data_IF_486842259498
#
_entry.id   IF_486842259498
#
_cell.length_a   1.000
_cell.length_b   1.000
_cell.length_c   1.000
_cell.angle_alpha   90.00
_cell.angle_beta   90.00
_cell.angle_gamma   90.00
#
_symmetry.space_group_name_H-M   'P 1'
#
loop_
_entity.id
_entity.type
_entity.pdbx_description
1 polymer ?
#
# COMPACT_ATOMS: atom_id res chain seq x y z
N UNK A 1 42.34 17.75 -16.20
CA UNK A 1 43.42 17.67 -15.96
C UNK A 1 44.19 16.89 -14.63
N UNK A 2 43.86 17.86 -13.92
CA UNK A 2 44.93 17.24 -12.30
C UNK A 2 43.98 15.61 -11.98
N UNK A 3 42.68 15.72 -12.11
CA UNK A 3 41.46 14.24 -12.03
C UNK A 3 42.02 13.29 -13.01
N UNK A 4 42.30 13.61 -13.71
CA UNK A 4 43.01 12.54 -15.03
C UNK A 4 43.82 11.94 -14.50
N UNK A 5 45.21 13.16 -14.49
CA UNK A 5 46.18 12.56 -14.39
C UNK A 5 46.38 11.75 -12.96
N UNK A 6 45.61 11.88 -11.98
CA UNK A 6 45.55 10.70 -10.86
C UNK A 6 44.85 9.73 -11.50
N UNK A 7 43.90 9.34 -12.03
CA UNK A 7 43.01 8.36 -12.64
C UNK A 7 44.31 7.65 -13.22
N UNK A 8 44.94 8.31 -13.51
CA UNK A 8 46.46 7.65 -15.01
C UNK A 8 47.01 6.75 -13.78
N UNK A 9 48.00 7.94 -13.04
CA UNK A 9 48.58 7.42 -11.92
C UNK A 9 47.82 6.01 -11.15
N UNK A 10 46.97 5.64 -10.74
CA UNK A 10 46.22 4.66 -9.95
C UNK A 10 45.94 3.63 -11.07
N UNK A 11 45.91 3.79 -12.46
CA UNK A 11 45.80 2.84 -13.13
C UNK A 11 47.19 2.11 -13.30
N UNK A 12 48.31 2.57 -13.73
CA UNK A 12 49.24 2.23 -13.58
C UNK A 12 49.96 1.73 -12.49
N UNK A 13 49.95 2.27 -11.25
CA UNK A 13 49.89 1.14 -9.80
C UNK A 13 48.73 0.47 -9.66
N UNK A 14 47.69 -0.15 -10.43
CA UNK A 14 46.88 -1.36 -10.54
C UNK A 14 47.42 -2.54 -11.47
N UNK A 15 47.76 -1.84 -12.50
CA UNK A 15 48.46 -2.78 -13.79
C UNK A 15 49.70 -3.39 -12.86
N UNK A 16 50.59 -2.31 -12.08
CA UNK A 16 51.95 -3.49 -11.72
C UNK A 16 51.87 -3.94 -10.68
N UNK A 17 50.92 -3.87 -9.66
CA UNK A 17 49.99 -4.58 -8.66
C UNK A 17 49.48 -5.92 -9.60
N UNK A 18 48.60 -5.82 -10.60
CA UNK A 18 48.23 -7.20 -11.20
C UNK A 18 49.15 -7.56 -12.00
N UNK A 19 50.21 -7.38 -12.29
CA UNK A 19 51.82 -8.00 -13.31
C UNK A 19 50.78 -7.88 -14.69
N UNK A 20 50.48 -7.00 -15.16
CA UNK A 20 49.64 -6.63 -16.74
C UNK A 20 50.80 -6.03 -17.36
N UNK A 21 51.32 -6.97 -18.10
CA UNK A 21 52.33 -5.92 -19.17
C UNK A 21 52.17 -4.78 -20.28
N UNK A 22 53.19 -3.84 -20.23
CA UNK A 22 52.42 -2.54 -21.22
C UNK A 22 51.55 -2.95 -22.80
N UNK A 23 52.44 -4.03 -23.25
CA UNK A 23 51.61 -4.66 -24.49
C UNK A 23 50.02 -5.49 -24.46
N UNK A 24 49.84 -5.65 -23.20
CA UNK A 24 48.20 -6.61 -22.90
C UNK A 24 46.88 -5.65 -22.45
N UNK A 25 47.45 -4.08 -22.78
CA UNK A 25 46.34 -3.17 -22.52
C UNK A 25 45.61 -3.09 -23.35
N UNK A 26 44.11 -3.50 -22.91
CA UNK A 26 43.34 -3.07 -23.92
C UNK A 26 42.78 -1.76 -24.36
N UNK A 27 43.62 -1.62 -25.79
CA UNK A 27 43.61 -0.49 -26.59
C UNK A 27 42.04 -0.14 -27.22
N UNK A 28 41.50 0.47 -27.39
CA UNK A 28 40.17 0.76 -28.42
C UNK A 28 40.17 0.32 -29.89
N UNK A 29 38.67 -0.71 -29.49
CA UNK A 29 39.32 -1.47 -30.79
C UNK A 29 39.39 -3.08 -30.67
N UNK A 30 40.21 -3.29 -30.06
CA UNK A 30 40.45 -5.25 -29.18
C UNK A 30 39.51 -5.36 -28.94
N UNK A 31 39.25 -6.72 -28.75
CA UNK A 31 37.97 -7.76 -28.78
C UNK A 31 38.00 -7.50 -27.24
N UNK A 32 39.05 -7.18 -26.15
CA UNK A 32 38.35 -7.26 -24.79
C UNK A 32 37.87 -5.53 -24.28
N UNK A 33 38.58 -4.69 -25.37
CA UNK A 33 38.13 -3.50 -25.15
C UNK A 33 36.50 -3.45 -25.29
N UNK A 34 35.89 -4.18 -26.87
CA UNK A 34 34.87 -4.15 -27.13
C UNK A 34 33.71 -5.14 -26.13
N UNK A 35 34.02 -5.94 -25.66
CA UNK A 35 33.52 -7.17 -24.79
C UNK A 35 33.38 -6.25 -23.24
N UNK A 36 34.37 -5.57 -22.97
CA UNK A 36 34.25 -4.29 -21.88
C UNK A 36 33.07 -3.69 -21.96
N UNK A 37 33.40 -2.73 -22.96
CA UNK A 37 32.23 -1.38 -23.61
C UNK A 37 30.87 -2.44 -23.65
N UNK A 38 30.42 -3.35 -24.35
CA UNK A 38 29.10 -4.31 -24.40
C UNK A 38 28.74 -4.19 -22.70
N UNK A 39 29.85 -5.09 -21.72
CA UNK A 39 29.63 -5.18 -20.36
C UNK A 39 28.96 -3.77 -19.57
N UNK A 40 29.65 -2.40 -20.41
CA UNK A 40 29.18 -1.84 -19.30
C UNK A 40 27.96 -1.11 -20.14
N UNK A 41 27.94 -1.16 -21.15
CA UNK A 41 26.31 -0.45 -21.68
C UNK A 41 25.15 -1.63 -21.20
N UNK A 42 25.59 -2.80 -21.00
CA UNK A 42 24.51 -3.40 -20.25
C UNK A 42 23.89 -3.03 -19.13
N UNK A 43 25.41 -2.71 -18.13
CA UNK A 43 25.14 -2.40 -16.82
C UNK A 43 24.61 -1.50 -16.88
N UNK A 44 25.06 -0.14 -17.49
CA UNK A 44 24.25 1.17 -17.77
C UNK A 44 22.44 1.26 -17.92
N UNK A 45 22.06 0.31 -18.91
CA UNK A 45 20.64 -0.38 -19.58
C UNK A 45 20.26 -0.59 -17.76
N UNK A 46 20.92 -1.61 -17.14
CA UNK A 46 20.47 -2.57 -16.02
C UNK A 46 19.99 -1.34 -15.09
N UNK A 47 20.74 -0.49 -14.99
CA UNK A 47 21.08 0.78 -13.47
C UNK A 47 19.70 1.47 -14.14
N UNK A 48 19.82 2.37 -15.20
CA UNK A 48 18.53 2.75 -15.50
C UNK A 48 17.53 2.45 -15.75
N UNK A 49 17.13 1.09 -16.05
CA UNK A 49 15.89 -0.06 -15.68
C UNK A 49 15.31 0.21 -14.53
N UNK A 50 16.19 0.03 -13.59
CA UNK A 50 16.12 -0.29 -12.51
C UNK A 50 15.84 0.54 -11.51
N UNK A 51 16.29 2.31 -11.70
CA UNK A 51 15.77 3.44 -11.48
C UNK A 51 14.94 3.88 -11.95
N UNK A 52 13.87 3.71 -13.07
CA UNK A 52 12.89 3.68 -13.57
C UNK A 52 11.88 3.22 -12.70
N UNK A 53 11.93 1.78 -12.54
CA UNK A 53 10.82 1.03 -11.99
C UNK A 53 11.00 1.23 -10.48
N UNK A 54 11.38 2.21 -10.03
CA UNK A 54 11.57 2.25 -8.26
C UNK A 54 10.69 3.57 -8.42
N UNK A 55 11.31 4.31 -9.67
CA UNK A 55 10.01 6.03 -9.30
C UNK A 55 8.71 5.31 -10.02
N UNK A 56 8.61 4.36 -10.48
CA UNK A 56 7.06 4.15 -11.23
C UNK A 56 6.28 2.88 -9.81
N UNK A 57 7.16 2.78 -9.35
CA UNK A 57 6.74 1.35 -8.34
C UNK A 57 6.18 3.14 -7.06
N UNK A 58 7.17 3.58 -7.02
CA UNK A 58 7.12 4.88 -6.13
C UNK A 58 5.48 6.12 -6.04
N UNK A 59 5.43 6.00 -7.60
CA UNK A 59 4.72 6.64 -8.17
C UNK A 59 2.81 5.65 -7.98
N UNK A 60 2.91 4.21 -7.88
CA UNK A 60 1.69 3.89 -7.85
C UNK A 60 1.40 3.55 -6.27
N UNK A 61 2.55 3.75 -5.64
CA UNK A 61 2.43 3.88 -3.78
C UNK A 61 1.49 5.01 -3.66
N UNK A 62 2.04 6.15 -3.88
CA UNK A 62 1.47 7.46 -4.00
C UNK A 62 0.15 7.70 -4.61
N UNK A 63 -0.29 7.16 -5.50
CA UNK A 63 -1.62 7.42 -6.17
C UNK A 63 -2.59 6.36 -5.26
N UNK A 64 -2.01 5.25 -5.19
CA UNK A 64 -3.01 4.58 -3.61
C UNK A 64 -2.91 5.35 -2.73
N UNK A 65 -1.94 5.75 -1.65
CA UNK A 65 -1.94 6.52 -0.79
C UNK A 65 -2.82 7.90 -0.56
N UNK A 66 -3.39 8.83 -2.33
CA UNK A 66 -3.82 10.21 -2.19
C UNK A 66 -5.41 9.51 -2.55
N UNK A 67 -5.49 7.88 -2.91
CA UNK A 67 -7.03 7.86 -3.17
C UNK A 67 -7.68 7.19 -1.07
N UNK A 68 -6.89 7.32 -0.61
CA UNK A 68 -7.28 6.29 1.44
C UNK A 68 -8.33 7.98 1.43
N UNK A 69 -9.65 7.35 2.06
CA UNK A 69 -10.36 8.12 2.73
C UNK A 69 -9.38 8.51 4.43
N UNK A 70 -9.91 10.05 4.45
CA UNK A 70 -9.10 10.54 6.27
C UNK A 70 -7.78 11.28 5.87
N UNK A 71 -7.58 11.44 4.87
CA UNK A 71 -6.24 11.97 4.77
C UNK A 71 -6.49 13.51 4.82
N UNK A 72 -5.51 14.05 5.65
CA UNK A 72 -5.85 15.44 5.90
C UNK A 72 -5.67 16.40 4.77
N UNK A 73 -6.11 17.88 4.69
CA UNK A 73 -5.96 18.82 3.61
C UNK A 73 -4.33 19.00 3.45
N UNK A 74 -3.35 19.32 4.30
CA UNK A 74 -1.78 19.26 4.09
C UNK A 74 -1.55 18.47 3.84
N UNK A 75 -1.70 16.75 4.13
CA UNK A 75 -1.17 15.38 3.72
C UNK A 75 -1.22 15.40 1.65
N UNK A 76 -2.77 15.98 1.84
CA UNK A 76 -3.11 15.49 0.51
C UNK A 76 -2.18 16.60 -0.80
N UNK A 77 -1.86 18.08 -0.41
CA UNK A 77 -1.09 18.66 -1.01
C UNK A 77 0.50 18.42 -1.10
N UNK A 78 0.83 17.89 0.18
CA UNK A 78 2.17 16.92 -0.03
C UNK A 78 2.02 15.80 -1.03
N UNK A 79 1.08 15.10 -0.93
CA UNK A 79 1.18 13.87 -2.19
C UNK A 79 1.14 14.34 -3.52
N UNK A 80 0.63 15.58 -3.90
CA UNK A 80 0.09 16.44 -5.16
C UNK A 80 1.27 16.72 -5.37
N UNK A 81 2.26 17.34 -4.20
CA UNK A 81 3.39 18.16 -5.11
C UNK A 81 4.37 16.90 -4.97
N UNK A 82 4.09 15.66 -4.19
CA UNK A 82 5.15 14.47 -4.64
C UNK A 82 5.16 14.02 -5.52
N UNK A 83 3.92 13.56 -6.46
CA UNK A 83 3.42 13.08 -7.54
C UNK A 83 3.66 14.16 -8.73
N UNK A 84 3.71 15.28 -8.62
CA UNK A 84 3.93 16.59 -9.59
C UNK A 84 5.92 15.97 -9.85
N UNK A 85 6.55 15.83 -8.61
CA UNK A 85 7.55 15.86 -8.79
C UNK A 85 8.51 14.73 -9.28
N UNK A 86 7.94 13.42 -8.87
CA UNK A 86 7.90 12.16 -9.50
C UNK A 86 7.87 12.08 -11.00
N UNK A 87 6.48 12.15 -11.27
CA UNK A 87 5.94 13.06 -12.61
C UNK A 87 7.65 12.88 -13.27
N UNK A 88 7.99 14.53 -13.52
CA UNK A 88 9.08 14.67 -13.47
C UNK A 88 10.08 14.02 -13.66
N UNK A 89 10.83 13.46 -12.43
CA UNK A 89 11.85 12.47 -12.20
C UNK A 89 11.28 10.96 -13.30
N UNK A 90 10.35 10.60 -13.14
CA UNK A 90 9.87 9.54 -14.55
C UNK A 90 10.33 9.92 -15.52
N UNK A 91 9.99 10.94 -16.27
CA UNK A 91 10.49 11.38 -17.46
C UNK A 91 12.15 11.62 -17.38
N UNK A 92 12.52 11.98 -16.88
CA UNK A 92 14.09 12.45 -17.06
C UNK A 92 14.45 10.44 -17.13
N UNK A 93 14.04 9.92 -15.82
CA UNK A 93 14.91 8.18 -15.82
C UNK A 93 14.17 7.59 -17.52
N UNK A 94 12.92 7.98 -18.22
CA UNK A 94 12.69 6.92 -18.97
C UNK A 94 13.66 7.73 -19.94
N UNK A 95 14.03 9.10 -20.31
CA UNK A 95 14.73 9.53 -21.42
C UNK A 95 16.10 8.55 -21.09
N UNK A 96 16.85 8.44 -19.74
CA UNK A 96 18.13 7.36 -19.63
C UNK A 96 17.76 6.36 -20.49
N UNK A 97 16.85 5.42 -19.91
CA UNK A 97 16.58 4.08 -19.82
C UNK A 97 16.67 4.08 -22.02
N UNK A 98 15.67 5.16 -22.47
CA UNK A 98 15.90 4.84 -23.75
C UNK A 98 16.91 5.08 -24.57
N UNK A 99 18.22 6.09 -24.04
CA UNK A 99 19.42 6.35 -24.63
C UNK A 99 20.17 5.02 -24.28
N UNK A 100 19.93 4.73 -23.13
CA UNK A 100 20.98 3.42 -23.15
C UNK A 100 20.26 1.96 -24.08
N UNK A 101 18.88 1.64 -24.06
CA UNK A 101 18.31 0.85 -24.90
C UNK A 101 18.39 1.65 -26.28
N UNK A 102 18.64 2.31 -27.05
CA UNK A 102 19.06 2.56 -28.03
C UNK A 102 20.79 2.35 -28.72
N UNK A 103 21.30 2.41 -27.12
CA UNK A 103 22.84 1.90 -27.50
C UNK A 103 22.96 0.14 -27.64
N UNK A 104 21.60 -0.05 -27.21
CA UNK A 104 21.77 -1.75 -27.36
C UNK A 104 21.02 -2.14 -28.05
N UNK A 105 20.27 -1.45 -28.99
CA UNK A 105 19.03 -1.74 -29.63
C UNK A 105 17.84 -2.06 -29.00
N UNK A 106 17.45 -2.30 -28.15
CA UNK A 106 16.73 -2.91 -27.33
C UNK A 106 15.27 -1.93 -27.69
N UNK A 107 14.14 -2.09 -26.84
CA UNK A 107 12.72 -1.72 -26.96
C UNK A 107 12.95 -0.52 -26.17
N UNK A 108 12.39 1.02 -26.98
CA UNK A 108 12.42 2.14 -25.96
C UNK A 108 10.25 1.69 -25.85
N UNK A 109 10.51 2.72 -24.20
CA UNK A 109 9.16 2.73 -23.61
C UNK A 109 8.72 4.17 -24.26
N UNK A 110 7.38 4.33 -24.40
CA UNK A 110 6.69 5.46 -24.36
C UNK A 110 6.05 6.42 -22.79
N UNK A 111 6.20 7.18 -22.63
CA UNK A 111 5.49 8.05 -21.39
C UNK A 111 3.63 7.54 -20.94
N UNK A 112 3.29 6.80 -22.11
CA UNK A 112 1.76 6.69 -21.79
C UNK A 112 2.40 5.18 -21.91
N UNK A 113 2.74 4.33 -21.80
CA UNK A 113 3.19 2.95 -21.02
C UNK A 113 3.56 3.21 -20.02
N UNK A 114 4.06 3.65 -19.40
CA UNK A 114 5.14 3.97 -18.65
C UNK A 114 3.95 4.91 -17.28
N UNK A 115 3.39 5.37 -17.34
CA UNK A 115 2.06 5.82 -17.00
C UNK A 115 0.63 4.98 -16.48
N UNK A 116 0.33 4.61 -17.47
CA UNK A 116 -0.68 3.52 -17.26
C UNK A 116 -0.59 2.47 -16.81
N UNK A 117 0.61 2.45 -16.41
CA UNK A 117 0.76 0.86 -15.81
C UNK A 117 -0.06 1.43 -14.06
N UNK A 118 -0.83 0.97 -13.57
CA UNK A 118 -1.90 0.21 -12.59
C UNK A 118 -1.83 -0.25 -11.42
N UNK A 119 -0.67 -1.43 -12.08
CA UNK A 119 -0.30 -2.32 -11.11
C UNK A 119 1.38 -2.83 -11.15
N UNK A 120 1.81 -3.23 -10.04
CA UNK A 120 3.24 -3.31 -10.03
C UNK A 120 3.41 -4.45 -10.89
N UNK A 121 2.63 -5.01 -11.18
CA UNK A 121 3.10 -6.48 -11.81
C UNK A 121 3.06 -6.18 -13.25
N UNK A 122 2.13 -4.91 -13.98
CA UNK A 122 2.57 -4.15 -15.18
C UNK A 122 3.38 -3.45 -15.34
N UNK A 123 4.01 -3.39 -14.21
CA UNK A 123 5.59 -2.71 -14.33
C UNK A 123 6.39 -3.50 -14.08
N UNK A 124 6.05 -4.91 -13.71
CA UNK A 124 6.95 -5.74 -13.48
C UNK A 124 6.60 -6.82 -14.84
N UNK A 125 6.65 -5.96 -15.91
CA UNK A 125 7.50 -6.53 -17.62
C UNK A 125 8.78 -6.95 -17.07
N UNK A 126 8.95 -8.31 -16.35
CA UNK A 126 9.85 -8.93 -15.64
C UNK A 126 10.93 -8.38 -16.85
N UNK A 127 12.13 -8.10 -16.52
CA UNK A 127 13.74 -7.71 -17.37
C UNK A 127 13.89 -8.66 -18.16
N UNK A 128 14.74 -7.85 -18.41
CA UNK A 128 15.53 -9.02 -19.36
C UNK A 128 16.68 -9.59 -18.42
N UNK A 129 15.84 -10.48 -17.69
CA UNK A 129 16.12 -11.38 -16.96
C UNK A 129 16.51 -12.35 -17.96
N UNK A 130 17.32 -13.70 -17.95
CA UNK A 130 17.86 -14.40 -18.57
C UNK A 130 16.69 -14.96 -19.73
N UNK A 131 15.54 -15.21 -18.77
CA UNK A 131 14.11 -15.67 -19.75
C UNK A 131 13.11 -14.97 -19.91
N UNK A 132 12.36 -14.00 -20.89
CA UNK A 132 11.52 -13.14 -21.10
C UNK A 132 10.70 -14.35 -20.75
N UNK A 133 9.63 -13.72 -19.64
CA UNK A 133 8.26 -14.16 -19.50
C UNK A 133 7.37 -13.34 -19.39
N UNK A 134 7.35 -12.03 -20.59
CA UNK A 134 5.55 -11.80 -20.81
C UNK A 134 5.04 -12.75 -22.10
N UNK A 135 5.76 -13.84 -22.58
CA UNK A 135 5.00 -14.44 -23.49
C UNK A 135 4.21 -15.92 -22.36
N UNK A 136 4.50 -15.51 -21.26
CA UNK A 136 3.58 -16.77 -20.19
C UNK A 136 2.44 -16.57 -20.39
N UNK A 137 1.43 -17.03 -19.96
CA UNK A 137 0.33 -17.15 -20.44
C UNK A 137 -0.17 -16.07 -18.63
N UNK A 138 0.48 -16.51 -17.33
CA UNK A 138 -0.06 -15.59 -16.18
C UNK A 138 0.95 -14.33 -16.17
N UNK A 139 1.71 -13.87 -17.22
CA UNK A 139 2.47 -12.81 -16.86
C UNK A 139 0.90 -11.53 -17.94
N UNK A 140 0.07 -12.46 -18.85
CA UNK A 140 -0.92 -11.58 -19.50
C UNK A 140 -1.98 -10.70 -18.31
N UNK A 141 -1.90 -9.50 -18.61
CA UNK A 141 -2.83 -8.53 -17.69
C UNK A 141 -4.34 -9.58 -17.42
N UNK A 142 -4.83 -9.33 -18.54
CA UNK A 142 -6.37 -10.33 -18.86
C UNK A 142 -6.54 -11.86 -18.00
N UNK A 143 -4.99 -12.81 -18.31
CA UNK A 143 -5.36 -14.17 -17.28
C UNK A 143 -4.93 -13.99 -15.99
N UNK A 144 -4.16 -13.01 -15.49
CA UNK A 144 -4.30 -12.61 -14.24
C UNK A 144 -5.04 -11.83 -13.53
N UNK A 145 -5.83 -11.63 -14.06
CA UNK A 145 -7.55 -10.88 -13.71
C UNK A 145 -8.52 -12.26 -13.60
N UNK A 146 -8.19 -12.84 -14.59
CA UNK A 146 -8.87 -14.42 -14.76
C UNK A 146 -8.92 -14.80 -13.60
N UNK A 147 -6.87 -15.20 -13.39
CA UNK A 147 -7.09 -16.08 -12.57
C UNK A 147 -7.16 -15.86 -11.31
N UNK A 148 -6.95 -14.85 -10.75
CA UNK A 148 -7.62 -14.24 -9.44
C UNK A 148 -8.82 -13.67 -9.16
N UNK A 149 -10.11 -14.16 -10.36
CA UNK A 149 -11.34 -13.88 -10.28
C UNK A 149 -11.81 -15.83 -9.64
N UNK A 150 -10.96 -16.30 -10.49
CA UNK A 150 -10.99 -17.87 -10.08
C UNK A 150 -10.32 -18.57 -8.93
N UNK A 151 -9.56 -17.57 -8.34
CA UNK A 151 -9.00 -18.28 -7.29
C UNK A 151 -10.00 -17.59 -6.05
N UNK A 152 -9.95 -16.76 -6.60
CA UNK A 152 -11.04 -15.60 -5.22
C UNK A 152 -12.11 -16.57 -5.08
N UNK A 153 -12.98 -16.92 -6.60
CA UNK A 153 -13.95 -18.29 -6.22
C UNK A 153 -13.73 -19.41 -5.51
N UNK A 154 -12.86 -19.75 -5.84
CA UNK A 154 -12.43 -21.24 -5.46
C UNK A 154 -11.70 -21.33 -4.05
N UNK A 155 -11.32 -20.52 -3.06
CA UNK A 155 -11.31 -19.81 -2.49
C UNK A 155 -12.42 -19.60 -1.45
N UNK A 156 -13.67 -19.05 -2.09
CA UNK A 156 -14.68 -18.97 -1.65
C UNK A 156 -15.58 -19.58 -0.95
N UNK A 157 -14.83 -20.95 -1.71
CA UNK A 157 -15.89 -22.07 -0.96
C UNK A 157 -15.13 -22.86 0.26
N UNK A 158 -14.20 -22.54 0.08
CA UNK A 158 -13.35 -23.21 1.10
C UNK A 158 -12.88 -22.22 2.30
N UNK A 159 -13.67 -21.32 2.41
CA UNK A 159 -13.73 -20.26 3.66
C UNK A 159 -15.05 -19.73 3.97
N UNK A 160 -15.90 -20.52 3.06
CA UNK A 160 -17.47 -20.23 3.59
C UNK A 160 -17.82 -21.24 4.93
N UNK A 161 -17.23 -22.26 5.38
CA UNK A 161 -17.23 -23.08 6.70
C UNK A 161 -16.96 -21.59 8.11
N UNK A 162 -15.88 -21.54 7.41
CA UNK A 162 -15.50 -20.45 8.62
C UNK A 162 -16.03 -19.08 8.76
N UNK A 163 -16.74 -18.72 7.37
CA UNK A 163 -17.43 -17.20 7.39
C UNK A 163 -18.86 -18.04 8.06
N UNK A 164 -19.47 -19.03 8.33
CA UNK A 164 -20.77 -19.05 9.11
C UNK A 164 -20.46 -19.21 10.22
N UNK A 165 -19.31 -19.39 11.13
CA UNK A 165 -18.80 -19.61 12.35
C UNK A 165 -19.04 -17.64 12.50
N UNK A 166 -18.14 -17.03 11.77
CA UNK A 166 -17.84 -15.82 12.38
C UNK A 166 -19.19 -15.11 11.67
N UNK A 167 -20.24 -15.14 11.34
CA UNK A 167 -21.50 -14.17 10.96
C UNK A 167 -22.43 -14.66 12.24
N UNK A 168 -22.11 -15.95 12.82
CA UNK A 168 -22.62 -16.78 13.99
C UNK A 168 -21.66 -15.93 15.12
N UNK A 169 -20.66 -15.95 15.02
CA UNK A 169 -20.04 -15.29 16.71
C UNK A 169 -20.66 -13.30 16.82
N UNK A 170 -20.72 -12.69 15.16
CA UNK A 170 -20.96 -11.92 15.45
C UNK A 170 -22.28 -11.62 15.62
N UNK A 171 -23.37 -12.09 15.36
CA UNK A 171 -24.81 -12.15 15.60
C UNK A 171 -25.01 -12.15 17.04
N UNK A 172 -24.28 -13.23 17.79
CA UNK A 172 -24.19 -13.45 18.82
C UNK A 172 -23.67 -12.57 19.78
N UNK A 173 -22.28 -11.96 19.70
CA UNK A 173 -21.77 -10.91 19.75
C UNK A 173 -22.61 -9.63 20.10
N UNK A 174 -23.51 -9.14 18.95
CA UNK A 174 -24.45 -7.96 18.69
C UNK A 174 -25.20 -7.80 19.71
N UNK A 175 -26.03 -9.06 19.83
CA UNK A 175 -26.87 -9.87 21.14
C UNK A 175 -26.64 -9.53 22.50
N UNK A 176 -25.68 -9.99 22.50
CA UNK A 176 -25.07 -10.28 24.06
C UNK A 176 -24.69 -8.44 24.84
N UNK A 177 -23.92 -7.56 23.75
CA UNK A 177 -23.35 -6.72 23.90
C UNK A 177 -24.38 -5.37 24.24
N UNK A 178 -25.42 -5.70 23.44
CA UNK A 178 -27.06 -4.85 23.33
C UNK A 178 -27.52 -5.29 24.49
N UNK A 179 -27.94 -6.49 25.38
CA UNK A 179 -28.04 -6.67 26.50
C UNK A 179 -27.35 -6.33 27.99
N UNK A 180 -25.91 -6.57 27.88
CA UNK A 180 -24.88 -6.18 28.47
C UNK A 180 -25.04 -4.69 28.79
N UNK A 181 -25.06 -3.75 27.65
CA UNK A 181 -25.31 -2.23 28.19
C UNK A 181 -26.10 -1.85 28.19
N UNK A 182 -27.58 -2.70 28.10
CA UNK A 182 -28.81 -2.35 29.09
C UNK A 182 -28.67 -2.49 30.39
N UNK A 183 -28.41 -3.86 30.62
CA UNK A 183 -27.90 -4.34 32.23
C UNK A 183 -27.12 -3.39 33.09
N UNK A 184 -26.12 -3.39 32.35
CA UNK A 184 -25.12 -1.85 33.21
C UNK A 184 -25.67 -0.11 32.95
N UNK A 185 -26.76 -0.10 32.22
CA UNK A 185 -27.52 0.89 32.01
C UNK A 185 -28.40 1.12 33.49
N UNK A 186 -29.11 -0.27 33.90
CA UNK A 186 -30.24 -0.39 34.87
C UNK A 186 -29.68 -0.17 36.22
N UNK A 187 -28.61 -1.11 35.85
CA UNK A 187 -27.49 -1.44 37.46
C UNK A 187 -26.67 0.25 37.75
N UNK A 188 -26.43 1.12 37.39
CA UNK A 188 -25.73 2.20 37.85
C UNK A 188 -26.85 3.42 37.69
N UNK A 189 -27.87 3.02 37.27
CA UNK A 189 -29.28 4.19 36.80
C UNK A 189 -29.19 4.76 38.53
N UNK A 190 -29.34 3.88 39.65
CA UNK A 190 -29.71 4.67 40.95
C UNK A 190 -28.16 5.71 41.56
N UNK A 191 -26.96 4.87 41.20
CA UNK A 191 -25.66 5.49 41.75
C UNK A 191 -25.19 6.34 41.28
N UNK A 192 -24.95 6.15 39.53
CA UNK A 192 -24.02 6.95 39.00
C UNK A 192 -24.82 7.72 37.80
N UNK A 193 -25.78 8.47 37.98
CA UNK A 193 -26.22 8.99 36.90
C UNK A 193 -26.36 9.61 35.77
N UNK A 194 -24.76 10.04 35.95
CA UNK A 194 -23.99 10.67 34.74
C UNK A 194 -23.30 9.50 34.00
N UNK A 195 -22.56 8.57 34.66
CA UNK A 195 -22.18 7.34 34.21
C UNK A 195 -23.32 6.81 33.23
N UNK A 196 -24.39 6.03 34.10
CA UNK A 196 -25.12 5.36 32.91
C UNK A 196 -25.87 6.39 31.84
N UNK A 197 -25.84 7.98 31.86
CA UNK A 197 -26.05 8.68 30.51
C UNK A 197 -25.10 8.07 29.24
N UNK A 198 -23.96 8.23 30.36
CA UNK A 198 -22.83 7.74 29.19
C UNK A 198 -22.57 6.74 28.41
N UNK A 199 -22.99 5.31 29.38
CA UNK A 199 -23.58 4.59 28.60
C UNK A 199 -25.07 4.17 27.60
N UNK A 200 -25.64 4.78 27.92
CA UNK A 200 -27.01 5.02 27.20
C UNK A 200 -26.40 5.68 25.78
N UNK A 201 -25.83 6.88 26.03
CA UNK A 201 -25.03 7.00 24.31
C UNK A 201 -24.22 6.05 23.95
N UNK A 202 -23.39 5.86 24.65
CA UNK A 202 -22.60 4.47 24.07
C UNK A 202 -23.37 3.53 23.24
N UNK A 203 -24.36 2.94 24.35
CA UNK A 203 -25.29 1.97 23.79
C UNK A 203 -26.25 2.34 22.36
N UNK A 204 -26.72 3.35 22.13
CA UNK A 204 -27.00 4.02 20.88
C UNK A 204 -26.21 4.37 19.96
N UNK A 205 -25.46 4.54 19.82
CA UNK A 205 -24.43 4.86 18.69
C UNK A 205 -23.75 3.52 18.55
N UNK A 206 -23.76 1.97 19.45
CA UNK A 206 -23.10 0.81 19.25
C UNK A 206 -24.57 0.35 18.09
N UNK A 207 -25.85 0.42 18.12
CA UNK A 207 -27.33 0.23 18.00
C UNK A 207 -27.48 0.67 16.56
N UNK A 208 -27.06 1.88 15.94
CA UNK A 208 -26.97 2.44 14.90
C UNK A 208 -25.98 1.31 14.19
N UNK A 209 -24.53 1.31 14.44
CA UNK A 209 -24.14 0.40 13.73
C UNK A 209 -24.56 -1.01 13.41
N UNK A 210 -25.15 -1.69 14.58
CA UNK A 210 -25.60 -3.20 14.70
C UNK A 210 -27.02 -3.24 13.57
N UNK A 211 -27.45 -2.24 13.60
CA UNK A 211 -28.74 -2.14 12.78
C UNK A 211 -28.24 -2.39 11.24
N UNK A 212 -27.48 -1.88 10.59
CA UNK A 212 -26.33 -1.74 9.58
C UNK A 212 -25.61 -2.81 9.12
N UNK A 213 -25.22 -3.94 10.10
CA UNK A 213 -24.61 -4.81 10.19
C UNK A 213 -26.10 -5.88 9.99
N UNK A 214 -27.14 -5.93 10.94
CA UNK A 214 -28.33 -6.39 10.87
C UNK A 214 -28.54 -6.45 9.27
N UNK A 215 -28.77 -5.18 8.54
CA UNK A 215 -29.43 -4.95 7.08
C UNK A 215 -28.15 -5.67 6.27
N UNK A 216 -27.31 -5.69 6.59
CA UNK A 216 -26.12 -6.47 5.42
C UNK A 216 -26.30 -7.85 5.26
N UNK A 217 -26.56 -8.22 6.54
CA UNK A 217 -26.88 -9.49 7.31
C UNK A 217 -28.29 -10.21 6.38
N UNK A 218 -28.90 -9.32 6.52
CA UNK A 218 -30.34 -9.58 5.80
C UNK A 218 -30.41 -9.84 4.52
N UNK A 219 -29.47 -8.83 3.36
CA UNK A 219 -29.28 -8.82 2.25
C UNK A 219 -28.35 -10.05 1.97
N UNK A 220 -27.39 -10.38 2.43
CA UNK A 220 -26.83 -11.85 2.08
C UNK A 220 -27.69 -12.94 2.28
N UNK A 221 -28.83 -12.99 3.06
CA UNK A 221 -30.08 -14.11 3.24
C UNK A 221 -31.13 -13.98 1.65
N UNK A 222 -30.87 -12.86 0.70
CA UNK A 222 -31.53 -12.04 -0.47
C UNK A 222 -31.09 -12.87 -1.64
N UNK A 223 -29.53 -12.79 -1.24
CA UNK A 223 -28.60 -13.27 -2.87
C UNK A 223 -29.27 -14.35 -3.50
N UNK A 224 -29.34 -14.42 -4.83
CA UNK A 224 -29.78 -15.77 -5.37
C UNK A 224 -28.34 -16.67 -5.21
N UNK A 225 -29.10 -17.91 -5.15
CA UNK A 225 -27.99 -18.98 -4.84
C UNK A 225 -27.81 -19.18 -2.95
N UNK A 226 -28.44 -18.25 -2.18
CA UNK A 226 -28.48 -18.42 -0.59
C UNK A 226 -29.23 -19.51 -0.14
N UNK A 227 -28.60 -20.67 0.57
CA UNK A 227 -28.77 -21.97 0.56
C UNK A 227 -29.63 -21.21 2.30
N UNK A 228 -31.18 -21.76 2.34
CA UNK A 228 -31.91 -21.89 3.33
C UNK A 228 -31.72 -22.41 4.53
N UNK A 229 -30.74 -23.63 4.72
CA UNK A 229 -30.20 -24.36 5.56
C UNK A 229 -29.29 -23.48 6.42
N UNK A 230 -28.58 -22.85 5.89
CA UNK A 230 -27.79 -21.89 6.34
C UNK A 230 -28.00 -20.87 7.18
N UNK A 231 -29.34 -20.07 7.11
CA UNK A 231 -29.86 -19.56 8.38
C UNK A 231 -29.93 -19.65 10.02
N UNK A 232 -29.50 -21.00 9.85
CA UNK A 232 -29.29 -21.28 11.51
C UNK A 232 -28.03 -20.75 11.82
N UNK A 233 -27.13 -20.06 11.01
CA UNK A 233 -25.73 -19.12 11.64
C UNK A 233 -25.95 -17.88 11.40
N UNK A 234 -27.14 -17.44 10.82
CA UNK A 234 -27.90 -16.03 10.99
C UNK A 234 -28.44 -15.76 12.75
N UNK A 235 -28.53 -16.83 13.59
CA UNK A 235 -29.47 -16.49 14.80
C UNK A 235 -28.48 -16.85 16.16
N UNK A 236 -28.67 -16.20 16.90
CA UNK A 236 -27.15 -15.98 17.94
C UNK A 236 -27.16 -16.78 18.19
N UNK A 237 -26.53 -17.56 18.73
CA UNK A 237 -25.49 -18.78 19.53
C UNK A 237 -25.56 -18.73 21.13
N UNK A 238 -25.05 -18.99 21.44
CA UNK A 238 -24.61 -18.99 23.30
C UNK A 238 -23.64 -18.53 23.68
N UNK A 239 -22.96 -17.11 23.40
CA UNK A 239 -21.76 -16.96 23.58
C UNK A 239 -21.50 -17.10 25.25
N UNK A 240 -19.94 -16.78 25.79
CA UNK A 240 -19.44 -17.12 27.02
C UNK A 240 -20.28 -15.76 27.80
N UNK A 241 -20.70 -16.33 28.89
CA UNK A 241 -21.57 -15.45 29.35
C UNK A 241 -20.39 -14.24 30.47
N UNK A 242 -20.78 -13.11 29.93
CA UNK A 242 -19.60 -12.04 30.21
C UNK A 242 -20.98 -11.88 31.72
N UNK A 243 -19.67 -11.73 33.20
CA UNK A 243 -20.71 -11.30 34.30
C UNK A 243 -21.47 -10.03 34.26
N UNK A 244 -22.22 -10.02 34.28
CA UNK A 244 -23.27 -8.51 34.72
C UNK A 244 -23.10 -8.13 36.00
N UNK A 245 -22.27 -8.65 36.90
CA UNK A 245 -21.62 -7.69 38.35
C UNK A 245 -20.24 -8.13 38.50
N UNK A 246 -19.47 -6.39 38.03
CA UNK A 246 -18.34 -6.75 38.40
C UNK A 246 -18.11 -6.55 40.03
N UNK A 247 -17.70 -8.07 40.83
CA UNK A 247 -18.10 -8.58 41.82
C UNK A 247 -17.40 -9.97 42.11
N UNK A 248 -17.19 -10.66 41.25
CA UNK A 248 -16.88 -12.19 41.31
C UNK A 248 -15.12 -11.82 41.62
N UNK A 249 -14.41 -12.56 42.30
CA UNK A 249 -12.83 -12.26 43.29
C UNK A 249 -12.17 -13.01 41.47
N UNK A 250 -11.23 -11.87 41.61
CA UNK A 250 -9.91 -12.02 40.41
C UNK A 250 -8.81 -11.87 41.33
N UNK A 251 -8.30 -12.92 41.77
CA UNK A 251 -6.93 -13.34 42.62
C UNK A 251 -6.20 -12.06 42.54
N UNK A 252 -5.49 -11.62 43.60
CA UNK A 252 -4.21 -10.78 43.57
C UNK A 252 -3.43 -11.38 42.74
N UNK A 253 -3.02 -9.71 41.66
CA UNK A 253 -1.75 -9.91 41.34
C UNK A 253 -1.19 -8.42 41.91
N UNK A 254 -0.64 -8.50 42.77
CA UNK A 254 0.23 -7.28 43.28
C UNK A 254 1.04 -6.69 42.15
N UNK A 255 0.92 -5.73 41.98
CA UNK A 255 1.87 -4.90 41.40
C UNK A 255 2.29 -3.38 41.94
N UNK A 256 3.43 -3.43 42.58
CA UNK A 256 4.37 -1.91 42.73
C UNK A 256 4.88 -1.33 41.90
N UNK A 257 4.44 0.13 41.51
CA UNK A 257 5.23 0.77 40.88
C UNK A 257 4.08 2.18 41.22
N UNK A 258 4.37 3.00 41.90
CA UNK A 258 4.49 4.31 41.33
C UNK A 258 5.43 5.10 40.30
N UNK A 259 5.42 5.75 39.21
CA UNK A 259 5.52 6.84 39.08
C UNK A 259 4.92 7.62 38.60
N UNK A 260 4.30 9.01 38.26
CA UNK A 260 3.83 9.38 37.02
C UNK A 260 4.70 10.15 36.61
N UNK A 261 4.88 10.92 34.87
CA UNK A 261 5.76 12.24 34.62
C UNK A 261 3.97 12.91 33.67
N UNK A 262 3.85 13.76 34.21
CA UNK A 262 3.22 15.17 33.51
C UNK A 262 4.23 15.41 32.28
N UNK A 263 3.19 15.80 31.30
CA UNK A 263 4.20 16.75 30.53
C UNK A 263 3.02 17.61 29.61
N UNK A 264 2.62 18.26 29.73
CA UNK A 264 1.35 19.61 28.70
C UNK A 264 2.61 20.23 28.52
N UNK A 265 2.30 20.28 27.15
CA UNK A 265 3.24 21.43 26.46
C UNK A 265 2.40 21.79 24.74
N UNK A 266 1.96 22.79 25.23
CA UNK A 266 1.11 24.44 23.87
C UNK A 266 2.07 24.47 23.40
N UNK A 267 2.71 24.43 22.42
CA UNK A 267 2.98 25.35 20.99
C UNK A 267 2.53 25.45 20.09
N UNK A 268 2.45 27.01 20.14
CA UNK A 268 1.59 28.25 19.50
C UNK A 268 2.69 28.64 18.73
N UNK A 269 3.12 28.65 17.16
CA UNK A 269 3.74 28.65 16.46
C UNK A 269 3.20 29.52 15.31
N UNK A 270 3.10 30.65 14.97
CA UNK A 270 2.67 31.71 13.95
C UNK A 270 2.09 31.41 12.16
N UNK A 271 1.00 32.31 12.20
CA UNK A 271 0.26 32.16 10.85
C UNK A 271 1.43 33.13 9.97
N UNK A 272 2.02 32.85 9.21
CA UNK A 272 2.28 33.64 7.88
C UNK A 272 1.82 33.11 7.01
N UNK A 273 0.57 33.96 6.46
CA UNK A 273 0.23 33.58 4.92
C UNK A 273 1.13 34.20 4.13
N UNK A 274 1.18 33.24 2.94
CA UNK A 274 1.60 33.90 1.15
C UNK A 274 0.15 32.77 0.28
N UNK A 275 -0.20 33.88 0.00
CA UNK A 275 -0.55 34.10 -1.24
C UNK A 275 -0.22 32.98 -2.85
N UNK A 276 -0.48 31.38 -2.32
CA UNK A 276 -0.84 30.98 -3.81
C UNK A 276 -2.25 30.21 -3.89
N UNK A 277 -2.74 30.74 -3.44
CA UNK A 277 -4.61 30.61 -4.04
C UNK A 277 -5.15 30.74 -5.31
N UNK A 278 -4.88 30.15 -6.18
CA UNK A 278 -5.39 29.57 -7.30
C UNK A 278 -4.78 28.23 -8.09
N UNK A 279 -4.09 28.13 -7.96
CA UNK A 279 -3.79 26.83 -9.55
C UNK A 279 -3.54 25.21 -8.89
N UNK A 280 -3.86 25.65 -7.45
CA UNK A 280 -4.08 23.84 -7.25
C UNK A 280 -5.58 23.63 -7.67
N UNK A 281 -6.45 23.87 -8.68
CA UNK A 281 -7.64 23.49 -8.75
C UNK A 281 -7.79 23.45 -10.11
N UNK A 282 -7.38 23.92 -11.19
CA UNK A 282 -6.74 23.54 -12.35
C UNK A 282 -6.27 22.20 -12.70
N UNK A 283 -5.10 22.11 -12.06
CA UNK A 283 -4.24 21.15 -12.09
C UNK A 283 -4.05 19.82 -11.48
N UNK A 284 -5.47 19.70 -10.59
CA UNK A 284 -6.64 18.34 -10.44
C UNK A 284 -7.18 18.00 -11.67
N UNK A 285 -8.16 19.26 -12.29
CA UNK A 285 -8.89 18.83 -13.54
C UNK A 285 -8.33 18.44 -14.56
N UNK A 286 -7.00 19.16 -14.86
CA UNK A 286 -6.08 18.48 -16.11
C UNK A 286 -5.65 17.04 -15.45
N UNK A 287 -5.09 16.50 -14.76
CA UNK A 287 -5.03 15.16 -14.24
C UNK A 287 -5.91 14.25 -14.28
N UNK A 288 -7.16 14.48 -13.98
CA UNK A 288 -8.83 13.76 -14.31
C UNK A 288 -8.96 14.34 -15.77
N UNK A 289 -8.87 14.96 -16.07
CA UNK A 289 -9.55 15.53 -17.55
C UNK A 289 -8.50 14.29 -18.67
N UNK A 290 -7.47 14.04 -18.47
CA UNK A 290 -7.03 13.02 -19.33
C UNK A 290 -7.08 11.77 -18.95
N UNK A 291 -7.93 11.34 -17.66
CA UNK A 291 -8.51 9.67 -17.75
C UNK A 291 -9.98 9.66 -17.66
N UNK A 292 -10.44 10.69 -18.44
CA UNK A 292 -11.69 11.08 -18.94
C UNK A 292 -12.29 11.20 -20.44
N UNK A 293 -11.15 11.36 -20.97
CA UNK A 293 -10.96 11.84 -22.48
C UNK A 293 -11.02 10.64 -23.43
N UNK A 294 -11.31 9.97 -23.46
CA UNK A 294 -11.90 8.34 -24.60
C UNK A 294 -13.63 8.30 -24.25
#
# INVERSE_FOLDING_TARGET
>A
MEHEAKLLRDAQHLEEVLNIPPGERWEKGSVEWRNAEKLVNESEFQQTLSQLEGLVTARIFELSRMNVAGTGYKMRQHLSHALKSRSKAIENALERYNAAAAALGRRQLKWKEVVDCTFLAEFDLLKDAREDVRDKPWAIPANRELATAFFKYARAEETLPRLHNEIKSLVTWMKEETEYLKGMELYYRPHYPQLCHQIHIHRLQRGRFFDLHHMRLNNIKQLPGFNPQHCTFFQPGRGLKRPLVPGGEVGACNDEGLVGEDNGGEDSGESEGDEEECEAYEAAETVLGILTGI
#
